data_IF_891388029588
#
_entry.id   IF_891388029588
#
_cell.length_a   1.000
_cell.length_b   1.000
_cell.length_c   1.000
_cell.angle_alpha   90.00
_cell.angle_beta   90.00
_cell.angle_gamma   90.00
#
_symmetry.space_group_name_H-M   'P 1'
#
loop_
_entity.id
_entity.type
_entity.pdbx_description
1 polymer ?
#
# COMPACT_ATOMS: atom_id res chain seq x y z
N UNK A 1 6.11 6.07 31.16
CA UNK A 1 5.70 6.07 30.24
C UNK A 1 5.31 7.24 29.18
N UNK A 2 5.12 8.17 30.05
CA UNK A 2 4.80 9.58 29.60
C UNK A 2 5.71 10.46 28.55
N UNK A 3 7.32 10.36 28.45
CA UNK A 3 8.16 11.09 28.41
C UNK A 3 8.63 10.72 26.74
N UNK A 4 8.24 9.58 26.40
CA UNK A 4 8.46 9.53 25.16
C UNK A 4 7.74 9.91 24.01
N UNK A 5 6.46 9.85 24.33
CA UNK A 5 5.35 10.12 23.28
C UNK A 5 5.74 11.65 23.16
N UNK A 6 6.04 13.24 23.94
CA UNK A 6 6.62 14.30 23.85
C UNK A 6 7.74 14.67 22.39
N UNK A 7 9.00 13.49 22.50
CA UNK A 7 9.79 13.76 21.46
C UNK A 7 9.56 13.14 20.23
N UNK A 8 8.30 12.67 19.83
CA UNK A 8 8.06 12.27 18.32
C UNK A 8 7.45 13.72 17.59
N UNK A 9 6.95 14.36 18.37
CA UNK A 9 6.24 15.55 18.78
C UNK A 9 6.55 16.49 18.38
N UNK A 10 8.23 17.11 17.80
CA UNK A 10 8.61 18.18 17.31
C UNK A 10 9.09 18.03 16.09
N UNK A 11 8.96 16.79 15.34
CA UNK A 11 9.53 16.78 14.49
C UNK A 11 9.00 16.75 12.73
N UNK A 12 7.58 17.21 13.47
CA UNK A 12 6.46 17.20 12.15
C UNK A 12 6.58 18.70 11.26
N UNK A 13 7.00 19.35 11.89
CA UNK A 13 6.88 21.20 11.96
C UNK A 13 7.73 21.56 10.99
N UNK A 14 7.29 21.36 9.59
CA UNK A 14 8.56 22.43 8.64
C UNK A 14 7.47 22.58 7.57
N UNK A 15 7.50 23.36 7.25
CA UNK A 15 6.15 23.95 5.95
C UNK A 15 7.20 23.85 4.28
N UNK A 16 6.70 24.04 3.55
CA UNK A 16 5.89 23.83 2.20
C UNK A 16 6.95 22.87 1.30
N UNK A 17 5.86 21.63 0.96
CA UNK A 17 6.83 21.23 -0.17
C UNK A 17 6.72 22.08 -1.45
N UNK A 18 7.70 22.58 -1.90
CA UNK A 18 8.20 22.78 -3.67
C UNK A 18 7.42 22.52 -4.11
N UNK A 19 6.60 23.12 -4.66
CA UNK A 19 5.89 22.67 -6.33
C UNK A 19 6.80 22.04 -7.29
N UNK A 20 7.61 20.90 -6.89
CA UNK A 20 8.23 20.43 -7.76
C UNK A 20 8.54 19.06 -7.62
N UNK A 21 8.72 19.13 -6.36
CA UNK A 21 9.65 17.61 -5.47
C UNK A 21 8.52 16.10 -6.03
N UNK A 22 9.61 15.15 -6.20
CA UNK A 22 9.03 14.04 -7.17
C UNK A 22 8.89 13.31 -5.65
N UNK A 23 7.66 12.80 -5.57
CA UNK A 23 7.18 12.10 -4.12
C UNK A 23 7.75 10.62 -4.97
N UNK A 24 7.80 9.94 -5.83
CA UNK A 24 8.27 8.77 -6.30
C UNK A 24 9.68 9.05 -6.93
N UNK A 25 10.40 8.10 -7.10
CA UNK A 25 11.92 8.44 -7.58
C UNK A 25 11.40 7.01 -8.57
N UNK A 26 11.15 5.78 -7.58
CA UNK A 26 11.09 4.25 -8.34
C UNK A 26 9.65 4.04 -7.92
N UNK A 27 9.31 3.09 -8.95
CA UNK A 27 7.44 2.49 -8.74
C UNK A 27 7.50 1.09 -9.39
N UNK A 28 7.36 0.11 -8.66
CA UNK A 28 7.71 -1.54 -8.81
C UNK A 28 6.18 -2.32 -9.41
N UNK A 29 5.93 -2.49 -10.49
CA UNK A 29 4.26 -2.72 -10.43
C UNK A 29 4.68 -4.90 -10.58
N UNK A 30 4.04 -5.41 -10.65
CA UNK A 30 4.48 -6.79 -11.14
C UNK A 30 3.02 -7.18 -11.96
N UNK A 31 3.19 -8.10 -13.05
CA UNK A 31 2.09 -8.47 -13.73
C UNK A 31 2.35 -10.15 -14.32
N UNK A 32 1.16 -11.17 -14.72
CA UNK A 32 1.26 -12.16 -15.19
C UNK A 32 0.75 -12.14 -16.08
N UNK A 33 0.24 -10.72 -17.50
CA UNK A 33 0.19 -10.88 -18.55
C UNK A 33 -1.74 -11.31 -18.42
N UNK A 34 -2.06 -10.97 -17.42
CA UNK A 34 -4.03 -11.22 -17.57
C UNK A 34 -4.31 -9.71 -17.05
N UNK A 35 -5.84 -9.81 -18.20
CA UNK A 35 -6.41 -8.83 -17.47
C UNK A 35 -6.67 -8.08 -16.41
N UNK A 36 -6.30 -8.53 -15.23
CA UNK A 36 -6.62 -7.52 -14.16
C UNK A 36 -5.35 -7.56 -13.59
N UNK A 37 -4.16 -7.88 -13.76
CA UNK A 37 -3.12 -7.40 -13.46
C UNK A 37 -2.51 -5.77 -14.60
N UNK A 38 -3.61 -5.53 -15.83
CA UNK A 38 -3.57 -4.57 -16.78
C UNK A 38 -3.90 -3.23 -15.74
N UNK A 39 -4.88 -2.89 -14.90
CA UNK A 39 -4.88 -1.81 -14.00
C UNK A 39 -3.91 -1.52 -13.33
N UNK A 40 -3.05 -2.47 -12.28
CA UNK A 40 -2.15 -2.28 -12.00
C UNK A 40 -1.05 -1.47 -12.58
N UNK A 41 -0.70 -1.91 -13.98
CA UNK A 41 0.13 -1.68 -14.93
C UNK A 41 0.20 -0.50 -15.62
N UNK A 42 -1.29 0.14 -16.00
CA UNK A 42 -1.26 0.89 -16.09
C UNK A 42 -1.51 2.12 -15.21
N UNK A 43 -1.67 1.94 -13.92
CA UNK A 43 -1.66 3.00 -12.77
C UNK A 43 -0.39 3.13 -12.18
N UNK A 44 0.43 2.23 -12.12
CA UNK A 44 1.53 2.33 -12.00
C UNK A 44 2.47 3.01 -13.07
N UNK A 45 2.22 2.81 -14.20
CA UNK A 45 2.79 3.96 -15.51
C UNK A 45 2.36 5.48 -15.76
N UNK A 46 1.13 5.71 -15.33
CA UNK A 46 0.51 6.55 -14.96
C UNK A 46 1.09 7.47 -13.70
N UNK A 47 1.14 7.02 -12.60
CA UNK A 47 2.25 7.45 -11.34
C UNK A 47 3.26 7.70 -11.27
N UNK A 48 4.27 7.16 -11.95
CA UNK A 48 5.94 6.95 -12.94
C UNK A 48 5.61 8.64 -13.90
N UNK A 49 4.74 8.63 -14.67
CA UNK A 49 4.67 9.73 -15.57
C UNK A 49 4.66 10.94 -14.91
N UNK A 50 3.35 10.81 -14.46
CA UNK A 50 3.43 11.95 -13.04
C UNK A 50 4.50 12.54 -12.26
N UNK A 51 5.22 11.54 -11.52
CA UNK A 51 6.48 11.96 -10.72
C UNK A 51 7.70 12.08 -11.69
N UNK A 52 7.82 12.02 -13.25
CA UNK A 52 9.03 11.40 -13.57
C UNK A 52 9.87 10.29 -12.71
N UNK A 53 9.08 9.19 -12.70
CA UNK A 53 9.79 8.18 -12.05
C UNK A 53 10.01 7.01 -13.05
N UNK A 54 11.31 6.47 -12.53
CA UNK A 54 11.80 5.01 -13.11
C UNK A 54 10.38 4.04 -12.66
N UNK A 55 9.60 3.38 -13.78
CA UNK A 55 9.00 2.29 -13.79
C UNK A 55 9.60 1.22 -13.96
N UNK A 56 9.06 0.37 -13.04
CA UNK A 56 10.34 -1.57 -13.07
C UNK A 56 8.57 -2.46 -12.84
N UNK A 57 8.72 -3.15 -14.21
CA UNK A 57 7.66 -3.83 -14.27
C UNK A 57 8.30 -5.80 -14.40
N UNK A 58 7.95 -6.13 -13.43
CA UNK A 58 8.46 -7.31 -13.02
C UNK A 58 7.44 -8.72 -13.40
N UNK A 59 7.70 -9.62 -14.08
CA UNK A 59 7.00 -11.01 -14.66
C UNK A 59 7.59 -11.75 -13.38
N UNK A 60 7.23 -13.00 -12.61
CA UNK A 60 7.95 -14.03 -12.26
C UNK A 60 6.93 -14.81 -12.62
N UNK A 61 8.18 -16.10 -13.67
CA UNK A 61 7.96 -17.31 -13.76
C UNK A 61 8.07 -18.31 -12.88
N UNK A 62 6.08 -18.38 -12.20
CA UNK A 62 6.78 -18.87 -11.08
C UNK A 62 7.21 -20.42 -10.83
N UNK A 63 7.75 -20.84 -9.57
CA UNK A 63 8.74 -22.33 -9.78
C UNK A 63 7.81 -23.32 -9.49
N UNK A 64 7.78 -24.25 -10.12
CA UNK A 64 6.82 -25.71 -10.29
C UNK A 64 7.71 -26.36 -8.56
N UNK A 65 8.66 -25.73 -7.89
CA UNK A 65 9.37 -26.21 -7.33
C UNK A 65 10.49 -25.41 -5.77
N UNK A 66 10.05 -25.47 -4.43
CA UNK A 66 10.84 -24.83 -3.74
C UNK A 66 12.03 -25.34 -3.72
N UNK A 67 12.94 -26.28 -4.31
CA UNK A 67 14.36 -26.60 -4.46
C UNK A 67 15.18 -26.45 -5.98
N UNK A 68 14.04 -26.60 -6.72
CA UNK A 68 14.63 -25.86 -8.28
C UNK A 68 14.05 -24.96 -8.69
N UNK A 69 13.95 -23.18 -8.50
CA UNK A 69 13.48 -22.24 -9.01
C UNK A 69 13.63 -22.07 -10.12
N UNK A 70 14.47 -22.84 -11.23
CA UNK A 70 14.59 -23.13 -12.45
C UNK A 70 13.87 -23.83 -13.45
N UNK A 71 12.84 -24.73 -12.44
CA UNK A 71 11.69 -25.66 -12.61
C UNK A 71 10.80 -24.87 -12.85
N UNK A 72 10.19 -24.55 -13.51
CA UNK A 72 9.01 -23.28 -14.00
C UNK A 72 7.47 -23.89 -14.64
N UNK A 73 6.28 -23.86 -14.83
CA UNK A 73 5.57 -23.84 -15.24
C UNK A 73 5.42 -23.11 -16.61
N UNK A 74 5.34 -23.77 -18.05
CA UNK A 74 5.37 -22.90 -19.33
C UNK A 74 3.80 -22.34 -19.22
N UNK A 75 4.30 -21.12 -19.24
CA UNK A 75 2.96 -19.96 -19.54
C UNK A 75 1.76 -20.99 -20.43
N UNK A 76 2.17 -21.43 -21.73
CA UNK A 76 0.73 -21.80 -22.64
C UNK A 76 0.24 -23.21 -22.25
N UNK A 77 1.53 -23.91 -22.40
CA UNK A 77 1.32 -25.29 -21.73
C UNK A 77 0.90 -25.34 -20.42
N UNK A 78 1.03 -24.99 -19.93
CA UNK A 78 1.04 -25.30 -18.01
C UNK A 78 1.92 -26.65 -17.57
N UNK A 79 2.69 -26.93 -18.91
CA UNK A 79 3.85 -27.98 -18.46
C UNK A 79 5.08 -27.54 -17.34
N UNK A 80 5.84 -28.71 -16.84
CA UNK A 80 6.66 -27.90 -16.61
C UNK A 80 8.32 -28.25 -17.58
N UNK A 81 9.07 -27.00 -17.23
CA UNK A 81 10.14 -26.68 -18.06
C UNK A 81 11.08 -26.32 -17.49
N UNK A 82 12.55 -26.45 -17.39
CA UNK A 82 13.38 -25.59 -17.21
C UNK A 82 13.89 -24.30 -17.47
N UNK A 83 13.54 -23.43 -17.26
CA UNK A 83 13.79 -21.93 -17.67
C UNK A 83 15.26 -21.58 -18.34
N UNK A 84 15.44 -20.59 -19.55
CA UNK A 84 16.19 -20.72 -19.87
C UNK A 84 16.36 -19.03 -19.88
N UNK A 85 17.52 -18.21 -20.64
CA UNK A 85 17.94 -17.07 -20.88
C UNK A 85 16.93 -16.40 -21.62
N UNK A 86 17.25 -17.37 -23.14
CA UNK A 86 16.34 -17.23 -24.18
C UNK A 86 14.93 -17.07 -24.35
N UNK A 87 14.31 -18.14 -23.12
CA UNK A 87 12.76 -18.07 -22.58
C UNK A 87 12.50 -16.97 -21.79
N UNK A 88 13.51 -16.49 -21.24
CA UNK A 88 13.11 -14.94 -19.94
C UNK A 88 12.74 -13.89 -21.08
N UNK A 89 14.27 -13.62 -22.20
CA UNK A 89 14.48 -12.97 -23.06
C UNK A 89 12.64 -12.45 -24.18
N UNK A 90 11.99 -13.88 -24.45
CA UNK A 90 11.07 -14.13 -25.34
C UNK A 90 10.02 -13.87 -24.23
N UNK A 91 9.61 -14.06 -23.17
CA UNK A 91 8.83 -13.59 -22.21
C UNK A 91 8.73 -11.93 -22.00
N UNK A 92 10.01 -11.46 -21.89
CA UNK A 92 10.32 -9.87 -21.82
C UNK A 92 9.72 -9.02 -23.39
N UNK A 93 10.11 -9.61 -24.20
CA UNK A 93 9.54 -9.27 -25.46
C UNK A 93 7.96 -9.19 -25.74
N UNK A 94 7.58 -10.24 -25.61
CA UNK A 94 5.66 -10.25 -25.26
C UNK A 94 5.16 -9.47 -24.40
N UNK A 95 5.80 -9.07 -23.07
CA UNK A 95 5.35 -8.25 -22.16
C UNK A 95 5.93 -6.85 -22.62
N UNK A 96 6.58 -6.58 -23.51
CA UNK A 96 6.86 -5.35 -23.84
C UNK A 96 6.09 -4.88 -25.12
N UNK A 97 5.93 -6.06 -25.96
CA UNK A 97 4.76 -6.07 -27.15
C UNK A 97 3.06 -5.46 -26.58
N UNK A 98 2.81 -6.36 -25.64
CA UNK A 98 1.74 -5.75 -24.43
C UNK A 98 1.74 -4.59 -24.08
N UNK A 99 2.11 -4.13 -23.79
CA UNK A 99 2.82 -2.07 -22.99
C UNK A 99 3.17 -1.30 -23.82
N UNK A 100 3.72 -1.57 -24.80
CA UNK A 100 4.79 -0.23 -25.41
C UNK A 100 3.73 0.78 -25.87
N UNK A 101 2.65 0.75 -26.12
CA UNK A 101 1.89 1.56 -26.45
C UNK A 101 1.37 2.62 -25.70
N UNK A 102 0.88 2.14 -24.21
CA UNK A 102 0.67 3.19 -23.11
C UNK A 102 2.15 3.45 -22.09
N UNK A 103 3.30 2.57 -22.32
CA UNK A 103 4.36 3.20 -21.97
C UNK A 103 5.18 3.84 -22.77
N UNK A 104 5.15 4.13 -23.85
CA UNK A 104 6.00 4.85 -24.57
C UNK A 104 5.17 6.03 -25.51
N UNK A 105 5.59 7.22 -25.51
CA UNK A 105 7.07 8.11 -25.44
C UNK A 105 7.16 8.52 -23.75
N UNK A 106 6.24 8.25 -22.67
CA UNK A 106 6.38 9.05 -21.90
C UNK A 106 7.26 8.33 -20.37
N UNK A 107 7.51 7.47 -20.56
CA UNK A 107 7.32 6.77 -19.42
C UNK A 107 8.94 6.19 -19.30
N UNK A 108 9.54 6.69 -18.24
CA UNK A 108 11.00 5.18 -17.99
C UNK A 108 10.58 4.29 -17.70
N UNK A 109 10.67 2.76 -18.43
CA UNK A 109 10.38 1.41 -17.93
C UNK A 109 11.88 1.23 -18.22
N UNK A 110 11.11 0.04 -17.15
CA UNK A 110 12.46 -1.62 -17.79
C UNK A 110 11.51 -2.73 -16.81
N UNK A 111 12.16 -3.96 -17.78
CA UNK A 111 11.15 -5.13 -18.06
C UNK A 111 11.85 -6.34 -16.81
N UNK A 112 11.81 -6.99 -15.91
CA UNK A 112 12.33 -7.85 -15.64
C UNK A 112 11.79 -9.06 -15.75
N UNK A 113 12.32 -10.13 -16.13
CA UNK A 113 11.83 -11.96 -16.20
C UNK A 113 12.45 -12.39 -15.29
N UNK A 114 11.76 -12.83 -14.13
CA UNK A 114 12.73 -14.40 -13.30
C UNK A 114 12.28 -14.72 -13.12
N UNK A 115 12.81 -16.20 -12.30
CA UNK A 115 11.97 -17.42 -12.16
C UNK A 115 12.00 -17.35 -11.04
N UNK A 116 10.67 -17.70 -9.98
CA UNK A 116 11.05 -17.90 -8.67
C UNK A 116 9.53 -17.97 -7.92
N UNK A 117 9.23 -17.69 -6.80
CA UNK A 117 8.22 -17.15 -5.96
C UNK A 117 7.73 -15.96 -6.05
N UNK A 118 6.29 -15.51 -6.67
CA UNK A 118 5.95 -13.84 -6.86
C UNK A 118 6.36 -12.71 -6.13
N UNK A 119 5.81 -13.06 -4.88
CA UNK A 119 6.32 -12.42 -3.51
C UNK A 119 7.25 -12.13 -3.20
N UNK A 120 8.34 -13.47 -3.13
CA UNK A 120 10.28 -13.15 -2.60
C UNK A 120 10.50 -12.25 -4.02
N UNK A 121 10.25 -12.66 -5.08
CA UNK A 121 11.21 -11.57 -6.35
C UNK A 121 10.09 -10.14 -6.03
N UNK A 122 9.34 -10.00 -5.34
CA UNK A 122 9.03 -9.07 -5.87
C UNK A 122 9.98 -7.94 -4.67
N UNK A 123 9.98 -8.68 -3.22
CA UNK A 123 10.17 -7.89 -2.23
C UNK A 123 12.20 -8.10 -2.75
N UNK A 124 12.72 -8.74 -2.88
CA UNK A 124 14.26 -8.97 -3.61
C UNK A 124 14.01 -7.54 -4.91
N UNK A 125 13.71 -7.58 -5.81
CA UNK A 125 13.92 -6.66 -6.95
C UNK A 125 13.45 -5.47 -5.84
N UNK A 126 12.45 -5.18 -5.24
CA UNK A 126 12.36 -3.72 -4.07
C UNK A 126 13.61 -2.90 -3.51
N UNK A 127 14.24 -4.42 -2.93
CA UNK A 127 15.58 -3.83 -2.01
C UNK A 127 16.58 -3.55 -2.69
N UNK A 128 16.78 -4.73 -3.52
CA UNK A 128 18.20 -4.00 -4.54
C UNK A 128 17.99 -2.87 -5.35
N UNK A 129 17.14 -2.47 -5.87
CA UNK A 129 16.73 -1.10 -6.69
C UNK A 129 16.41 -0.39 -5.36
N UNK A 130 15.41 -0.02 -4.60
CA UNK A 130 15.24 0.84 -3.69
C UNK A 130 14.06 1.49 -4.35
N UNK A 131 13.18 0.54 -4.20
CA UNK A 131 11.68 0.93 -4.88
C UNK A 131 11.49 1.58 -3.69
N UNK A 132 9.84 2.87 -4.05
CA UNK A 132 9.61 3.64 -3.37
C UNK A 132 7.94 3.86 -3.09
N UNK A 133 7.82 2.80 -4.04
CA UNK A 133 6.35 2.29 -4.14
C UNK A 133 5.79 1.05 -5.14
N UNK A 134 5.29 0.24 -4.19
CA UNK A 134 4.89 -1.30 -5.16
C UNK A 134 3.45 -0.95 -5.85
N UNK A 135 3.03 -1.34 -6.73
CA UNK A 135 1.51 -1.25 -7.66
C UNK A 135 1.02 -2.43 -7.68
N UNK A 136 0.05 -3.47 -6.84
CA UNK A 136 -0.08 -4.55 -7.26
C UNK A 136 -1.72 -4.46 -7.51
N UNK A 137 -2.14 -5.86 -8.64
CA UNK A 137 -3.61 -5.96 -8.62
C UNK A 137 -3.87 -7.20 -7.26
N UNK A 138 -4.95 -7.02 -6.57
CA UNK A 138 -5.73 -7.74 -5.87
C UNK A 138 -4.93 -9.15 -5.56
N UNK A 139 -5.21 -9.98 -6.96
CA UNK A 139 -5.07 -11.02 -6.83
C UNK A 139 -4.45 -11.64 -8.43
N UNK A 140 -3.86 -12.65 -8.65
CA UNK A 140 -3.61 -13.03 -9.99
C UNK A 140 -5.14 -13.47 -10.63
N UNK A 141 -5.38 -13.81 -12.03
CA UNK A 141 -6.20 -14.71 -12.74
C UNK A 141 -5.96 -15.73 -12.70
N UNK A 142 -4.52 -16.36 -12.58
CA UNK A 142 -4.82 -18.09 -12.25
C UNK A 142 -5.47 -18.77 -11.49
N UNK A 143 -5.84 -18.05 -10.25
CA UNK A 143 -7.14 -18.25 -9.48
C UNK A 143 -8.40 -19.03 -10.30
N UNK A 144 -8.92 -18.70 -11.41
CA UNK A 144 -9.90 -19.65 -11.93
C UNK A 144 -9.82 -20.59 -13.27
N UNK A 145 -8.42 -21.19 -12.53
CA UNK A 145 -7.95 -22.54 -13.19
C UNK A 145 -8.66 -23.55 -11.95
N UNK A 146 -9.06 -24.43 -13.00
CA UNK A 146 -10.06 -25.69 -12.33
C UNK A 146 -9.00 -26.61 -10.98
N UNK A 147 -9.30 -26.79 -9.95
CA UNK A 147 -8.98 -27.02 -8.80
C UNK A 147 -8.60 -26.41 -7.44
N UNK A 148 -8.01 -24.83 -7.82
CA UNK A 148 -7.96 -23.73 -6.98
C UNK A 148 -9.01 -23.78 -5.93
N UNK A 149 -9.05 -23.50 -5.24
CA UNK A 149 -10.50 -22.94 -3.96
C UNK A 149 -9.98 -21.42 -3.61
N UNK A 150 -10.96 -21.05 -4.38
CA UNK A 150 -11.07 -19.30 -4.04
C UNK A 150 -11.70 -19.19 -2.95
N UNK A 151 -10.83 -18.89 -1.59
CA UNK A 151 -11.26 -18.22 -0.34
C UNK A 151 -11.88 -17.15 -1.03
N UNK A 152 -13.04 -16.87 -1.03
CA UNK A 152 -14.05 -15.16 -1.19
C UNK A 152 -13.79 -15.13 -0.35
N UNK A 153 -13.33 -13.31 -0.70
CA UNK A 153 -13.09 -11.86 0.02
C UNK A 153 -11.56 -12.00 0.39
N UNK A 154 -10.97 -12.29 -0.16
CA UNK A 154 -9.13 -12.65 0.19
C UNK A 154 -8.63 -12.04 -0.66
N UNK A 155 -7.21 -11.15 -0.52
CA UNK A 155 -6.16 -10.92 -1.58
C UNK A 155 -5.14 -12.22 -1.74
N UNK A 156 -4.81 -12.09 -3.29
CA UNK A 156 -4.06 -13.18 -3.22
C UNK A 156 -2.50 -13.10 -2.23
N UNK A 157 -1.81 -14.53 -2.11
CA UNK A 157 -1.19 -15.13 -1.83
C UNK A 157 0.38 -13.84 -1.78
N UNK A 158 0.55 -13.35 -3.33
CA UNK A 158 1.64 -12.81 -3.13
C UNK A 158 1.11 -11.14 -3.06
N UNK A 159 0.18 -10.43 -2.85
CA UNK A 159 0.07 -9.24 -2.89
C UNK A 159 -0.08 -9.32 -0.77
N UNK A 160 -0.49 -10.50 -0.20
CA UNK A 160 -0.78 -10.53 1.46
C UNK A 160 1.03 -10.73 1.61
N UNK A 161 1.82 -11.62 0.85
CA UNK A 161 3.22 -11.83 1.42
C UNK A 161 4.16 -10.26 1.17
N UNK A 162 3.41 -10.09 0.24
CA UNK A 162 4.27 -8.38 0.44
C UNK A 162 4.33 -7.25 1.44
N UNK A 163 2.38 -7.36 1.46
CA UNK A 163 2.15 -6.46 2.53
C UNK A 163 2.71 -6.90 3.92
N UNK A 164 3.25 -7.82 4.42
CA UNK A 164 3.81 -8.74 5.80
C UNK A 164 5.34 -8.43 5.50
N UNK A 165 6.05 -8.55 4.31
CA UNK A 165 7.43 -8.46 4.50
C UNK A 165 8.31 -7.08 3.97
N UNK A 166 7.24 -5.88 3.22
CA UNK A 166 7.63 -5.09 2.63
C UNK A 166 7.58 -3.96 3.73
N UNK A 167 8.44 -2.81 3.59
CA UNK A 167 8.51 -1.29 4.42
C UNK A 167 8.41 -0.60 3.19
N UNK A 168 8.23 -0.65 1.68
CA UNK A 168 7.48 0.41 1.03
C UNK A 168 5.67 0.58 0.92
N UNK A 169 5.58 1.78 0.56
CA UNK A 169 3.75 2.01 0.24
C UNK A 169 3.48 0.29 -0.26
N UNK A 170 2.20 -0.20 -0.50
CA UNK A 170 1.95 -0.96 -1.55
C UNK A 170 0.41 -0.70 -1.97
N UNK A 171 0.12 0.09 -3.04
CA UNK A 171 -0.85 0.67 -4.36
C UNK A 171 -1.37 -1.01 -4.07
N UNK A 172 -2.74 -1.03 -3.82
CA UNK A 172 -3.54 -2.25 -5.08
C UNK A 172 -4.48 -1.61 -5.54
N UNK A 173 -4.75 -2.02 -6.80
CA UNK A 173 -5.58 -1.36 -7.49
C UNK A 173 -6.43 -2.72 -8.17
N UNK A 174 -7.79 -2.40 -7.96
CA UNK A 174 -8.47 -3.08 -8.64
C UNK A 174 -8.72 -2.75 -9.75
N UNK A 175 -9.16 -4.46 -10.75
CA UNK A 175 -9.27 -4.16 -12.08
C UNK A 175 -10.79 -3.33 -12.28
N UNK A 176 -11.76 -3.37 -11.44
CA UNK A 176 -12.76 -2.31 -11.36
C UNK A 176 -12.81 -0.56 -11.71
N UNK A 177 -11.63 -0.53 -11.60
CA UNK A 177 -10.79 0.71 -11.46
C UNK A 177 -10.29 0.96 -13.06
N UNK A 178 -11.68 1.39 -14.07
CA UNK A 178 -11.58 0.83 -15.46
C UNK A 178 -11.16 2.21 -16.03
N UNK A 179 -9.82 2.38 -16.52
CA UNK A 179 -9.65 3.34 -17.35
C UNK A 179 -9.59 4.81 -16.92
N UNK A 180 -10.34 5.48 -15.70
CA UNK A 180 -10.11 6.70 -15.45
C UNK A 180 -9.00 6.72 -14.69
N UNK A 181 -8.20 8.03 -15.25
CA UNK A 181 -7.13 7.91 -14.30
C UNK A 181 -7.11 8.42 -12.96
N UNK A 182 -6.31 7.86 -11.81
CA UNK A 182 -6.08 7.99 -10.76
C UNK A 182 -5.61 9.26 -10.67
N UNK A 183 -6.74 10.22 -10.13
CA UNK A 183 -6.60 11.42 -9.57
C UNK A 183 -6.13 12.02 -8.37
N UNK A 184 -6.22 11.56 -6.91
CA UNK A 184 -5.94 11.07 -5.76
C UNK A 184 -6.51 12.72 -5.17
N UNK A 185 -8.09 12.72 -5.74
CA UNK A 185 -8.80 13.92 -5.17
C UNK A 185 -9.06 13.84 -4.47
N UNK A 186 -9.52 12.83 -3.28
CA UNK A 186 -10.50 12.16 -2.20
C UNK A 186 -10.20 11.18 -2.15
N UNK A 187 -9.19 11.71 -0.43
CA UNK A 187 -8.42 10.43 0.04
C UNK A 187 -8.95 10.31 1.13
N UNK A 188 -9.46 8.92 1.42
CA UNK A 188 -9.94 7.99 2.77
C UNK A 188 -8.64 7.80 3.41
N UNK A 189 -8.58 8.26 5.32
CA UNK A 189 -7.92 7.31 6.14
C UNK A 189 -8.10 6.84 7.30
N UNK A 190 -8.75 5.47 7.29
CA UNK A 190 -9.06 4.86 8.43
C UNK A 190 -7.97 4.63 9.61
N UNK A 191 -9.11 5.52 10.68
CA UNK A 191 -7.83 5.37 11.57
C UNK A 191 -8.41 4.67 12.70
N UNK A 192 -7.97 4.23 13.49
CA UNK A 192 -7.79 3.07 14.90
C UNK A 192 -6.96 3.29 16.01
N UNK A 193 -6.22 4.72 15.73
CA UNK A 193 -5.60 5.27 16.69
C UNK A 193 -4.26 4.60 17.02
N UNK A 194 -3.57 3.83 16.23
CA UNK A 194 -2.55 2.84 15.85
C UNK A 194 -1.29 3.50 15.39
N UNK A 195 0.15 3.13 15.61
CA UNK A 195 0.93 3.77 15.02
C UNK A 195 1.04 3.42 13.15
N UNK A 196 0.75 2.99 13.01
CA UNK A 196 0.46 2.12 11.09
C UNK A 196 -0.58 3.03 11.27
N UNK A 197 -1.59 3.37 11.63
CA UNK A 197 -2.64 4.27 11.26
C UNK A 197 -1.58 5.68 10.98
N UNK A 198 -0.78 6.20 11.66
CA UNK A 198 -0.26 7.34 11.62
C UNK A 198 0.67 7.52 10.93
N UNK A 199 1.36 6.38 10.47
CA UNK A 199 2.27 6.34 9.34
C UNK A 199 1.00 6.35 7.93
N UNK A 200 -0.02 5.57 8.02
CA UNK A 200 -1.19 6.18 6.96
C UNK A 200 -1.41 7.24 6.46
N UNK A 201 -1.70 7.83 7.79
CA UNK A 201 -2.11 9.69 7.50
C UNK A 201 -0.90 10.51 7.31
N UNK A 202 0.36 10.38 8.00
CA UNK A 202 1.63 10.97 7.21
C UNK A 202 1.29 10.90 5.45
N UNK A 203 1.25 9.25 5.16
CA UNK A 203 1.47 9.05 3.52
C UNK A 203 0.38 9.80 2.58
N UNK A 204 -0.72 9.88 3.40
CA UNK A 204 -1.98 10.54 2.57
C UNK A 204 -1.61 12.11 2.76
N UNK A 205 -1.47 12.25 4.09
CA UNK A 205 -1.10 14.07 3.83
C UNK A 205 -0.13 14.38 3.17
N UNK A 206 1.06 13.64 2.66
CA UNK A 206 1.52 14.06 1.54
C UNK A 206 1.40 13.79 0.17
N UNK A 207 0.55 12.85 -0.32
CA UNK A 207 -0.33 13.08 -1.19
C UNK A 207 -1.10 13.85 -1.73
N UNK A 208 -2.11 14.33 -0.38
CA UNK A 208 -2.91 15.71 -0.39
C UNK A 208 -2.17 16.78 -0.95
N UNK A 209 -0.89 17.36 -0.23
CA UNK A 209 -0.31 18.66 -0.34
C UNK A 209 -0.04 18.35 -1.96
N UNK A 210 0.71 16.98 -2.65
CA UNK A 210 1.23 16.91 -3.69
C UNK A 210 -0.09 17.02 -4.83
N UNK A 211 -0.99 16.73 -4.52
CA UNK A 211 -2.31 16.23 -5.50
C UNK A 211 -3.07 17.31 -5.32
N UNK A 212 -3.33 18.63 -4.47
CA UNK A 212 -4.11 19.58 -3.75
C UNK A 212 -5.73 18.09 -3.74
N UNK A 213 -5.91 17.05 -2.74
CA UNK A 213 -6.43 16.61 -2.31
C UNK A 213 -7.18 16.55 -0.75
N UNK A 214 -8.38 16.97 -0.77
CA UNK A 214 -9.45 16.36 0.40
C UNK A 214 -8.75 15.09 0.73
N UNK A 215 -8.56 15.60 2.06
CA UNK A 215 -8.84 14.08 3.05
C UNK A 215 -9.71 14.08 4.10
N UNK A 216 -10.38 13.07 4.17
CA UNK A 216 -11.01 12.24 4.97
C UNK A 216 -10.63 11.41 6.12
N UNK A 217 -10.61 11.88 7.30
CA UNK A 217 -10.34 11.35 8.44
C UNK A 217 -11.58 10.39 8.91
N UNK A 218 -11.74 8.90 9.10
CA UNK A 218 -12.22 8.03 9.18
C UNK A 218 -12.30 7.39 10.15
N UNK A 219 -12.91 7.37 11.64
CA UNK A 219 -12.67 6.56 12.87
C UNK A 219 -14.01 5.31 12.92
N UNK A 220 -14.51 4.38 12.84
CA UNK A 220 -15.65 3.45 13.17
C UNK A 220 -15.47 3.25 15.10
N UNK A 221 -16.69 3.61 15.94
CA UNK A 221 -16.72 3.79 17.22
C UNK A 221 -17.68 1.80 17.00
N UNK A 222 -17.06 0.92 17.72
CA UNK A 222 -17.86 -0.03 17.77
C UNK A 222 -19.47 -0.14 18.65
N UNK A 223 -19.98 -0.91 17.54
CA UNK A 223 -21.28 -0.68 18.26
C UNK A 223 -21.46 -2.36 18.63
N UNK A 224 -22.13 -2.35 20.17
CA UNK A 224 -22.82 -4.18 20.30
C UNK A 224 -23.75 -4.07 19.72
N UNK A 225 -24.02 -5.20 19.24
CA UNK A 225 -25.21 -6.04 18.63
C UNK A 225 -26.46 -6.04 19.83
N UNK A 226 -26.23 -5.73 20.84
CA UNK A 226 -27.25 -5.81 21.95
C UNK A 226 -28.05 -5.03 21.95
N UNK A 227 -29.01 -4.55 22.23
CA UNK A 227 -29.78 -3.47 22.56
C UNK A 227 -29.55 -2.58 23.76
N UNK A 228 -28.94 -2.47 24.43
CA UNK A 228 -28.37 -1.71 25.87
C UNK A 228 -27.31 -0.14 25.71
N UNK A 229 -27.03 -0.29 24.48
CA UNK A 229 -26.81 1.04 23.76
C UNK A 229 -27.63 1.85 23.69
N UNK A 230 -27.72 3.23 24.55
CA UNK A 230 -28.82 4.15 24.70
C UNK A 230 -28.60 5.00 23.60
N UNK A 231 -29.26 5.70 22.65
CA UNK A 231 -29.09 7.22 21.68
C UNK A 231 -27.88 7.85 22.15
N UNK A 232 -28.46 8.60 23.77
CA UNK A 232 -27.56 8.88 24.75
C UNK A 232 -26.12 9.25 24.76
N UNK A 233 -26.33 7.79 25.13
CA UNK A 233 -24.57 7.13 25.03
C UNK A 233 -23.87 7.29 23.26
N UNK A 234 -24.39 6.80 22.80
CA UNK A 234 -24.21 6.55 20.88
C UNK A 234 -23.59 8.18 20.86
N UNK A 235 -24.52 8.92 21.15
CA UNK A 235 -24.09 10.69 21.01
C UNK A 235 -22.82 10.91 21.79
N UNK A 236 -22.75 10.97 22.70
CA UNK A 236 -21.32 10.95 23.85
C UNK A 236 -20.51 10.63 23.63
N UNK A 237 -20.35 8.87 23.11
CA UNK A 237 -18.99 8.36 22.51
C UNK A 237 -18.99 8.84 21.36
N UNK A 238 -19.82 9.49 20.21
CA UNK A 238 -19.62 10.07 19.10
C UNK A 238 -18.77 11.54 19.16
N UNK A 239 -19.08 12.06 20.01
CA UNK A 239 -18.48 13.11 20.69
C UNK A 239 -17.18 13.10 21.25
N UNK A 240 -16.85 12.34 22.07
CA UNK A 240 -15.48 11.80 22.36
C UNK A 240 -14.63 11.12 21.59
N UNK A 241 -14.91 10.21 20.18
CA UNK A 241 -14.49 9.95 19.53
C UNK A 241 -13.71 10.83 18.61
N UNK A 242 -14.88 12.10 17.65
CA UNK A 242 -14.38 12.82 17.05
C UNK A 242 -13.43 14.17 17.56
N UNK A 243 -13.35 14.46 19.09
CA UNK A 243 -12.36 14.84 19.82
C UNK A 243 -10.95 14.49 19.65
N UNK A 244 -11.12 12.98 20.08
CA UNK A 244 -9.80 12.09 19.76
C UNK A 244 -9.21 12.10 18.48
N UNK A 245 -10.15 12.06 17.53
CA UNK A 245 -9.78 11.65 15.84
C UNK A 245 -8.81 13.19 15.93
N UNK A 246 -9.74 14.38 16.19
CA UNK A 246 -9.32 15.69 15.67
C UNK A 246 -8.14 16.04 16.34
N UNK A 247 -7.97 15.40 17.38
CA UNK A 247 -6.77 15.59 18.50
C UNK A 247 -5.05 14.70 18.10
N UNK A 248 -5.63 13.12 17.46
CA UNK A 248 -4.55 12.41 16.52
C UNK A 248 -4.36 13.35 15.43
N UNK A 249 -4.92 13.47 14.75
CA UNK A 249 -4.57 14.23 12.79
C UNK A 249 -3.74 15.90 13.10
N UNK A 250 -4.15 16.44 14.29
CA UNK A 250 -3.80 17.71 14.74
C UNK A 250 -2.61 18.22 13.63
N UNK A 251 -1.92 17.60 14.24
CA UNK A 251 -0.07 18.02 13.90
C UNK A 251 0.12 17.22 12.46
N UNK A 252 -0.51 16.79 12.14
CA UNK A 252 -1.07 16.52 10.29
C UNK A 252 -1.19 16.82 9.12
N UNK A 253 -2.41 17.65 9.71
CA UNK A 253 -3.25 18.34 8.71
C UNK A 253 -3.92 19.42 8.84
N UNK A 254 -2.46 20.62 9.50
CA UNK A 254 -2.97 22.17 9.60
C UNK A 254 -2.73 22.63 8.01
N UNK A 255 -2.40 22.58 7.23
CA UNK A 255 -2.31 22.97 5.88
C UNK A 255 -3.35 22.16 4.34
N UNK A 256 -3.78 21.18 5.03
CA UNK A 256 -4.64 20.24 4.50
C UNK A 256 -6.29 20.40 4.32
N UNK A 257 -7.13 20.50 3.16
CA UNK A 257 -8.45 20.20 3.29
C UNK A 257 -8.67 18.77 3.50
N UNK A 258 -9.65 18.94 5.01
CA UNK A 258 -9.67 17.69 5.53
C UNK A 258 -11.18 17.95 6.14
N UNK A 259 -12.04 16.54 6.38
CA UNK A 259 -13.43 16.18 6.86
C UNK A 259 -13.02 15.26 8.21
N UNK A 260 -13.43 15.69 9.40
CA UNK A 260 -13.41 14.22 10.48
C UNK A 260 -14.89 13.39 10.85
N UNK A 261 -14.68 12.16 10.13
CA UNK A 261 -15.86 11.48 9.90
C UNK A 261 -16.06 10.30 11.51
N UNK A 262 -17.07 10.19 12.06
CA UNK A 262 -17.32 9.16 12.77
C UNK A 262 -18.69 8.85 12.75
N UNK A 263 -18.90 7.18 12.35
CA UNK A 263 -19.75 6.80 12.92
C UNK A 263 -19.32 5.70 13.30
N UNK A 264 -21.00 5.09 14.20
CA UNK A 264 -20.71 3.45 14.85
C UNK A 264 -21.03 2.41 13.78
N UNK A 265 -20.57 1.04 13.68
CA UNK A 265 -20.79 0.33 12.62
C UNK A 265 -20.27 -1.06 13.59
N UNK A 266 -20.86 -2.15 13.17
CA UNK A 266 -20.11 -3.57 13.61
C UNK A 266 -18.98 -4.18 13.00
N UNK A 267 -18.48 -3.69 11.76
CA UNK A 267 -17.95 -4.49 10.89
C UNK A 267 -16.80 -3.34 10.94
N UNK A 268 -15.38 -3.02 10.84
CA UNK A 268 -15.06 -1.58 10.14
C UNK A 268 -14.79 -1.88 8.81
N UNK A 269 -14.74 -3.15 8.18
CA UNK A 269 -14.11 -3.13 6.73
C UNK A 269 -15.01 -2.60 5.78
N UNK A 270 -16.48 -2.83 6.62
CA UNK A 270 -17.94 -2.38 5.39
C UNK A 270 -17.69 -0.72 5.77
N UNK A 271 -18.06 -0.51 7.16
CA UNK A 271 -18.00 1.03 7.81
C UNK A 271 -16.84 2.12 6.61
N UNK A 272 -15.46 1.16 6.52
CA UNK A 272 -14.83 1.85 5.54
C UNK A 272 -15.34 1.88 4.48
N UNK A 273 -15.60 1.16 3.56
CA UNK A 273 -16.03 0.75 2.30
C UNK A 273 -17.44 1.78 1.89
N UNK A 274 -18.79 1.79 2.88
CA UNK A 274 -19.66 2.43 2.98
C UNK A 274 -19.70 3.96 2.79
N UNK A 275 -18.20 4.56 3.92
CA UNK A 275 -17.76 5.67 3.82
C UNK A 275 -17.06 6.04 2.36
N UNK A 276 -16.23 5.27 1.73
CA UNK A 276 -15.61 5.55 0.91
C UNK A 276 -16.40 5.47 -0.69
N UNK A 277 -17.56 5.26 -0.50
CA UNK A 277 -18.79 5.10 -1.05
C UNK A 277 -19.50 6.46 -1.01
N UNK A 278 -19.68 6.93 -0.20
CA UNK A 278 -20.48 8.03 0.51
C UNK A 278 -19.85 9.34 0.14
N UNK A 279 -18.67 9.12 0.53
CA UNK A 279 -17.80 10.16 -0.58
C UNK A 279 -16.98 10.53 -1.46
N UNK A 280 -17.57 9.37 -2.38
CA UNK A 280 -16.92 9.46 -3.82
C UNK A 280 -15.21 9.32 -3.68
N UNK A 281 -14.33 8.73 -2.73
CA UNK A 281 -13.14 8.16 -2.65
C UNK A 281 -12.55 7.97 -3.65
N UNK A 282 -11.32 8.10 -4.24
CA UNK A 282 -10.76 7.73 -4.90
C UNK A 282 -9.40 7.03 -4.76
N UNK A 283 -8.70 6.82 -3.26
CA UNK A 283 -8.04 6.43 -2.61
C UNK A 283 -8.51 6.16 -1.21
N UNK A 284 -8.20 5.14 -0.72
CA UNK A 284 -7.82 4.53 0.78
C UNK A 284 -7.03 4.27 1.11
N UNK A 285 -6.35 5.04 1.81
CA UNK A 285 -4.92 4.82 3.09
C UNK A 285 -5.34 3.93 4.29
N UNK A 286 -4.68 2.81 4.44
CA UNK A 286 -4.72 2.25 5.49
C UNK A 286 -3.45 1.61 6.22
N UNK A 287 -3.34 1.78 7.57
CA UNK A 287 -2.06 1.45 8.26
C UNK A 287 -2.05 -0.63 8.41
N UNK A 288 -1.21 -1.00 8.03
CA UNK A 288 -1.34 -2.50 8.59
C UNK A 288 -0.33 -2.89 9.80
N UNK A 289 -0.38 -3.99 10.45
CA UNK A 289 -0.15 -3.97 12.02
C UNK A 289 1.48 -3.94 11.72
N UNK A 290 2.00 -3.19 12.24
CA UNK A 290 3.22 -3.21 12.44
C UNK A 290 4.09 -4.86 13.42
N UNK A 291 5.57 -4.85 12.56
CA UNK A 291 5.89 -5.97 13.26
C UNK A 291 6.42 -5.98 14.73
N UNK A 292 5.46 -4.63 15.39
CA UNK A 292 6.10 -4.77 17.03
C UNK A 292 5.52 -5.92 18.22
N UNK A 293 3.99 -6.43 17.61
CA UNK A 293 3.77 -7.67 18.08
C UNK A 293 4.44 -9.13 17.34
N UNK A 294 4.82 -9.73 18.50
CA UNK A 294 5.56 -11.03 18.20
C UNK A 294 5.26 -12.65 18.00
N UNK A 295 4.27 -12.99 17.06
CA UNK A 295 3.69 -14.10 17.06
C UNK A 295 3.02 -14.11 15.47
N UNK A 296 2.14 -13.17 15.17
CA UNK A 296 1.16 -13.36 13.74
C UNK A 296 1.34 -12.43 12.78
N UNK A 297 1.94 -13.04 11.81
CA UNK A 297 2.18 -12.27 10.54
C UNK A 297 0.90 -12.46 9.66
N UNK A 298 -0.11 -11.51 9.64
CA UNK A 298 -1.10 -10.96 8.20
C UNK A 298 -1.42 -9.75 8.05
N UNK A 299 -1.60 -9.63 6.98
CA UNK A 299 -1.86 -8.19 6.79
C UNK A 299 -3.41 -7.59 7.15
N UNK A 300 -3.72 -8.10 8.39
CA UNK A 300 -4.81 -7.84 9.32
C UNK A 300 -6.24 -7.84 8.54
N UNK A 301 -7.14 -8.49 9.32
CA UNK A 301 -8.43 -8.83 8.46
C UNK A 301 -9.11 -8.14 7.90
N UNK A 302 -9.14 -6.37 8.76
CA UNK A 302 -9.54 -5.18 7.89
C UNK A 302 -9.09 -4.90 6.71
N UNK A 303 -7.64 -4.84 6.49
CA UNK A 303 -7.01 -4.75 5.59
C UNK A 303 -7.05 -5.33 4.47
N UNK A 304 -7.26 -6.60 4.35
CA UNK A 304 -7.07 -7.79 3.60
C UNK A 304 -8.83 -7.37 3.01
N UNK A 305 -9.95 -7.14 3.22
CA UNK A 305 -11.28 -7.58 3.29
C UNK A 305 -11.20 -6.09 2.34
N UNK A 306 -10.85 -4.60 3.18
CA UNK A 306 -11.22 -3.49 2.14
C UNK A 306 -10.33 -3.72 1.03
N UNK A 307 -9.29 -3.81 0.66
CA UNK A 307 -8.71 -4.23 -0.78
C UNK A 307 -8.98 -5.05 -1.40
N UNK A 308 -10.06 -5.69 -0.95
CA UNK A 308 -10.75 -7.07 -1.81
C UNK A 308 -11.71 -6.49 -2.39
N UNK A 309 -12.57 -6.13 -1.61
CA UNK A 309 -13.76 -5.34 -2.17
C UNK A 309 -13.74 -3.86 -2.38
N UNK A 310 -12.83 -3.50 -2.32
CA UNK A 310 -12.75 -1.46 -2.69
C UNK A 310 -12.74 -1.54 -3.88
N UNK A 311 -13.51 -0.62 -4.67
CA UNK A 311 -14.25 -0.31 -6.13
C UNK A 311 -13.02 1.17 -6.55
N UNK A 312 -11.95 1.64 -5.03
CA UNK A 312 -11.29 2.75 -5.39
C UNK A 312 -9.97 1.86 -5.25
N UNK A 313 -8.79 2.33 -5.75
CA UNK A 313 -7.46 2.11 -4.95
C UNK A 313 -7.52 1.52 -3.30
N UNK A 314 -6.16 1.25 -3.26
CA UNK A 314 -6.44 1.04 -1.84
C UNK A 314 -4.43 0.91 -1.06
N UNK A 315 -4.01 1.82 -0.66
CA UNK A 315 -2.77 1.91 -0.34
C UNK A 315 -2.31 1.79 1.24
N UNK A 316 -2.02 0.29 1.47
CA UNK A 316 -1.48 -0.22 2.47
C UNK A 316 0.26 0.55 3.18
N UNK A 317 0.55 1.25 4.45
CA UNK A 317 1.76 1.87 4.54
C UNK A 317 1.79 0.79 6.08
N UNK A 318 3.01 0.13 5.84
CA UNK A 318 3.25 -1.02 7.31
C UNK A 318 4.55 -0.44 7.87
N UNK A 319 5.43 0.77 7.36
CA UNK A 319 6.38 0.91 8.05
C UNK A 319 6.49 2.31 8.59
N UNK A 320 6.81 2.83 9.36
CA UNK A 320 7.18 4.02 9.44
C UNK A 320 8.50 4.57 9.25
N UNK A 321 9.29 3.81 8.98
CA UNK A 321 10.93 3.91 8.31
C UNK A 321 10.73 4.41 7.32
N UNK A 322 9.66 4.33 6.14
CA UNK A 322 9.30 4.75 4.79
C UNK A 322 8.79 6.24 4.60
N UNK A 323 8.35 6.72 5.74
CA UNK A 323 8.37 8.23 6.43
C UNK A 323 9.17 9.27 6.07
N UNK A 324 10.86 8.47 6.04
CA UNK A 324 12.03 9.07 6.70
C UNK A 324 12.51 9.53 5.02
N UNK A 325 12.05 8.46 4.20
CA UNK A 325 12.79 8.31 2.84
C UNK A 325 12.18 9.56 2.20
N UNK A 326 11.21 10.26 2.70
CA UNK A 326 10.63 11.39 1.72
C UNK A 326 10.87 12.88 2.52
N UNK A 327 11.71 12.65 3.31
CA UNK A 327 11.75 13.96 4.31
C UNK A 327 13.52 14.86 3.80
N UNK A 328 13.39 15.71 3.24
CA UNK A 328 14.24 16.62 2.35
C UNK A 328 15.61 16.44 3.56
N UNK A 329 16.89 16.78 2.93
CA UNK A 329 18.11 16.45 3.03
C UNK A 329 18.51 16.81 4.98
N UNK A 330 17.70 18.09 5.09
CA UNK A 330 17.93 18.57 6.60
C UNK A 330 17.51 17.75 7.11
N UNK A 331 16.86 16.35 7.06
CA UNK A 331 16.39 15.33 8.57
C UNK A 331 17.92 14.10 7.95
N UNK A 332 18.50 13.61 7.51
CA UNK A 332 19.37 12.88 7.06
C UNK A 332 20.09 12.51 8.89
N UNK A 333 20.36 14.60 9.06
CA UNK A 333 21.43 14.00 10.74
C UNK A 333 20.49 13.52 11.93
N UNK A 334 19.31 13.81 11.66
CA UNK A 334 18.36 13.35 12.55
C UNK A 334 18.09 11.71 12.21
N UNK A 335 17.82 11.05 11.09
CA UNK A 335 17.99 9.62 10.94
C UNK A 335 19.24 9.16 11.43
N UNK A 336 20.38 9.32 11.43
CA UNK A 336 21.34 8.79 11.71
C UNK A 336 21.67 8.58 13.10
N UNK A 337 20.90 9.73 14.20
CA UNK A 337 21.16 9.80 15.60
C UNK A 337 20.13 8.53 16.24
N UNK A 338 19.25 8.91 15.19
CA UNK A 338 17.57 7.90 15.71
C UNK A 338 17.98 6.31 15.84
N UNK A 339 18.12 5.60 14.20
CA UNK A 339 18.93 4.57 14.06
C UNK A 339 19.93 3.98 14.70
N UNK A 340 20.60 5.24 15.30
CA UNK A 340 22.18 4.53 16.35
C UNK A 340 21.18 4.13 17.72
N UNK A 341 20.26 5.01 18.38
CA UNK A 341 19.73 4.84 19.45
C UNK A 341 18.81 3.65 19.40
N UNK A 342 17.91 3.02 18.10
CA UNK A 342 17.32 2.17 18.67
C UNK A 342 18.29 0.68 18.36
N UNK A 343 19.38 0.73 17.09
CA UNK A 343 20.15 -0.42 17.76
C UNK A 343 20.69 -0.71 18.55
N UNK A 344 21.23 0.00 19.15
CA UNK A 344 22.09 -0.26 20.50
C UNK A 344 20.71 -0.81 21.48
N UNK A 345 19.87 -0.20 21.26
CA UNK A 345 18.45 -0.63 22.67
C UNK A 345 18.33 -2.76 22.03
N UNK A 346 18.39 -2.74 20.99
CA UNK A 346 18.06 -4.20 20.44
C UNK A 346 19.49 -5.12 20.79
N UNK A 347 20.54 -4.79 20.67
CA UNK A 347 22.06 -5.30 21.03
C UNK A 347 21.68 -5.43 22.74
N UNK A 348 21.27 -4.53 23.18
CA UNK A 348 21.51 -4.40 25.11
C UNK A 348 20.42 -5.01 25.33
N UNK A 349 19.66 -5.98 25.49
CA UNK A 349 19.18 -6.56 26.07
C UNK A 349 19.14 -8.10 25.60
N UNK A 350 20.27 -8.27 26.81
CA UNK A 350 20.65 -10.05 26.68
C UNK A 350 21.03 -10.18 28.25
#
# INVERSE_FOLDING_TARGET
>A
MQGLYRRFRVLVLHPMAEKGNKMFKKILTATDLVTVCDASVLTAAQIAKQNNAKLQILHVLESASAVDRHLIKHFITGKDIVTSSDYEETVREEINKVYIEVLKPSVNYEIRVTPGFPWEEILRWTREEGTDLIVLGPHSARAEEKGVVRVVGKIGSTVEGVIMHENCPVLIVNSSIQKEILKFKRILVSIDFSKSCECALYFAVKLAQKYDSKLFSFHMIPVPPIPKYSKTEYEADTVMAKKRLKEFCHEFLSETDHEYIVWGGALPHLEILKCAEKKDVDLIAMGSHTKEEAGRWYAGSVVERVSFRSKCAVVVVTDPEVLLTWQDSLTEKIKTEKYMDRSIRVFTKK
#
